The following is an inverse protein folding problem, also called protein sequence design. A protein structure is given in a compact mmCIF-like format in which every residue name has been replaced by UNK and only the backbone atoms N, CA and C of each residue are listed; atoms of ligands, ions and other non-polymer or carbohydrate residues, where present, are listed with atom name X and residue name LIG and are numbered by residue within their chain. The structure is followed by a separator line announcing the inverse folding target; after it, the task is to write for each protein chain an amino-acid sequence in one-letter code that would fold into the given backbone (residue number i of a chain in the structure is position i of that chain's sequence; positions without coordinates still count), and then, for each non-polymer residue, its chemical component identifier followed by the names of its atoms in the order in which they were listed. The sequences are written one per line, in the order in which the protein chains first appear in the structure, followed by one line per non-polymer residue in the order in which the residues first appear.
data_IF_760631067412
#
_entry.id   IF_760631067412
#
_cell.length_a   1.000
_cell.length_b   1.000
_cell.length_c   1.000
_cell.angle_alpha   90.00
_cell.angle_beta   90.00
_cell.angle_gamma   90.00
#
_symmetry.space_group_name_H-M   'P 1'
#
loop_
_entity.id
_entity.type
_entity.pdbx_description
1 polymer ?
#
# COMPACT_ATOMS: atom_id res chain seq x y z
N UNK A 1 -22.36 14.90 -5.66
CA UNK A 1 -22.60 13.67 -6.20
C UNK A 1 -21.34 13.10 -6.09
N UNK A 2 -20.39 12.33 -5.50
CA UNK A 2 -19.16 11.65 -5.65
C UNK A 2 -18.58 10.78 -6.98
N UNK A 3 -17.19 10.92 -7.06
CA UNK A 3 -16.90 10.62 -8.28
C UNK A 3 -17.57 9.28 -7.82
N UNK A 4 -17.18 8.08 -9.04
CA UNK A 4 -17.32 6.97 -8.82
C UNK A 4 -15.92 6.90 -8.83
N UNK A 5 -15.93 5.43 -7.92
CA UNK A 5 -14.75 4.47 -6.96
C UNK A 5 -14.44 3.83 -8.24
N UNK A 6 -12.89 4.22 -8.96
CA UNK A 6 -12.38 3.66 -9.84
C UNK A 6 -10.95 2.84 -9.48
N UNK A 7 -11.31 1.24 -9.77
CA UNK A 7 -9.95 0.54 -9.24
C UNK A 7 -9.23 0.25 -10.52
N UNK A 8 -7.78 1.03 -9.51
CA UNK A 8 -6.76 0.60 -10.86
C UNK A 8 -5.90 -0.65 -10.67
N UNK A 9 -4.77 -1.19 -11.07
CA UNK A 9 -4.20 -2.69 -10.60
C UNK A 9 -2.82 -2.43 -11.91
N UNK A 10 -1.88 -2.63 -10.74
CA UNK A 10 -0.24 -2.63 -11.71
C UNK A 10 -0.29 -4.16 -11.66
N UNK A 11 -0.28 -4.68 -12.62
CA UNK A 11 0.30 -6.39 -12.86
C UNK A 11 1.82 -6.84 -13.31
N UNK A 12 2.38 -7.31 -12.51
CA UNK A 12 3.81 -7.76 -13.52
C UNK A 12 3.47 -8.81 -14.78
N UNK A 13 2.64 -9.03 -14.81
CA UNK A 13 2.06 -9.42 -16.29
C UNK A 13 1.96 -8.51 -17.37
N UNK A 14 2.28 -8.92 -18.91
CA UNK A 14 2.18 -8.09 -20.49
C UNK A 14 0.73 -8.46 -20.54
N UNK A 15 -0.30 -9.76 -20.08
CA UNK A 15 -1.87 -9.36 -20.52
C UNK A 15 -2.28 -9.06 -19.22
N UNK A 16 -3.25 -8.24 -19.40
CA UNK A 16 -4.64 -7.54 -18.84
C UNK A 16 -5.23 -8.47 -18.15
N UNK A 17 -5.39 -9.55 -19.00
CA UNK A 17 -6.72 -10.94 -18.20
C UNK A 17 -5.77 -11.41 -17.05
N UNK A 18 -4.25 -11.13 -16.88
CA UNK A 18 -4.37 -11.91 -15.52
C UNK A 18 -5.03 -10.96 -14.20
N UNK A 19 -5.27 -9.66 -14.77
CA UNK A 19 -6.17 -8.99 -13.90
C UNK A 19 -7.66 -9.82 -12.78
N UNK A 20 -7.96 -9.60 -11.93
CA UNK A 20 -9.06 -9.91 -11.61
C UNK A 20 -10.13 -9.10 -12.11
N UNK A 21 -11.39 -9.34 -11.68
CA UNK A 21 -12.84 -9.13 -12.37
C UNK A 21 -13.33 -7.92 -11.62
N UNK A 22 -12.61 -7.62 -10.84
CA UNK A 22 -12.94 -6.10 -9.39
C UNK A 22 -12.40 -4.90 -10.27
N UNK A 23 -11.32 -5.12 -11.23
CA UNK A 23 -10.39 -3.34 -11.60
C UNK A 23 -10.80 -3.07 -13.23
N UNK A 24 -11.15 -1.79 -12.73
CA UNK A 24 -11.96 -1.26 -14.08
C UNK A 24 -10.42 -0.49 -14.94
N UNK A 25 -9.31 -0.47 -14.14
CA UNK A 25 -7.95 -0.14 -14.82
C UNK A 25 -6.77 -0.44 -14.91
N UNK A 26 -6.57 -1.38 -16.13
CA UNK A 26 -5.37 -3.03 -15.37
C UNK A 26 -4.26 -1.84 -16.25
N UNK A 27 -2.67 -1.60 -15.95
CA UNK A 27 -2.18 -1.14 -16.28
C UNK A 27 -0.65 -2.36 -16.37
N UNK A 28 -0.66 -2.87 -17.70
CA UNK A 28 0.72 -3.72 -17.53
C UNK A 28 1.90 -3.29 -17.13
N UNK A 29 2.73 -3.75 -16.29
CA UNK A 29 4.44 -3.82 -16.09
C UNK A 29 4.78 -4.96 -16.00
N UNK A 30 5.54 -5.08 -16.75
CA UNK A 30 6.64 -6.51 -16.78
C UNK A 30 7.85 -6.60 -16.43
N UNK A 31 7.91 -5.83 -15.30
CA UNK A 31 9.41 -5.37 -14.83
C UNK A 31 9.29 -6.15 -13.45
N UNK A 32 8.84 -7.22 -13.15
CA UNK A 32 9.14 -8.13 -11.46
C UNK A 32 9.02 -6.75 -10.73
N UNK A 33 9.74 -6.94 -9.69
CA UNK A 33 9.91 -6.42 -8.68
C UNK A 33 9.64 -5.23 -8.67
N UNK A 34 10.59 -4.51 -9.59
CA UNK A 34 10.75 -2.51 -10.02
C UNK A 34 9.22 -2.61 -10.17
N UNK A 35 8.35 -3.37 -10.58
CA UNK A 35 6.73 -2.51 -10.48
C UNK A 35 6.64 -2.54 -9.07
N UNK A 36 7.10 -2.46 -7.69
CA UNK A 36 6.30 -2.10 -6.57
C UNK A 36 6.66 -0.68 -6.44
N UNK A 37 7.59 -0.29 -6.71
CA UNK A 37 8.16 1.05 -6.91
C UNK A 37 6.98 2.18 -7.62
N UNK A 38 6.47 1.80 -8.58
CA UNK A 38 5.38 2.34 -9.24
C UNK A 38 4.03 2.23 -8.91
N UNK A 39 4.23 1.23 -7.81
CA UNK A 39 2.73 0.98 -6.86
C UNK A 39 2.28 1.66 -5.96
N UNK A 40 3.56 1.74 -5.12
CA UNK A 40 4.35 3.09 -4.31
C UNK A 40 4.03 4.77 -4.74
N UNK A 41 4.70 4.49 -5.64
CA UNK A 41 4.27 6.30 -6.62
C UNK A 41 3.55 6.67 -7.38
N UNK A 42 2.58 5.15 -7.23
CA UNK A 42 1.05 5.78 -7.66
C UNK A 42 0.19 6.21 -6.70
N UNK A 43 0.28 6.15 -5.45
CA UNK A 43 -0.26 6.12 -4.52
C UNK A 43 0.09 7.66 -3.12
N UNK A 44 -1.43 8.52 -2.74
CA UNK A 44 -0.58 9.39 -1.69
C UNK A 44 -0.78 8.80 -0.55
N UNK A 45 -1.04 7.32 -0.04
CA UNK A 45 -0.93 6.38 1.27
C UNK A 45 -0.83 4.58 0.69
N UNK A 46 0.16 4.12 1.15
CA UNK A 46 0.19 2.87 1.80
C UNK A 46 -0.80 1.87 2.82
N UNK A 47 -1.60 1.47 2.40
CA UNK A 47 -2.24 0.38 3.42
C UNK A 47 -1.43 -0.93 3.07
N UNK A 48 -0.85 -1.57 4.36
CA UNK A 48 -0.34 -2.89 3.96
C UNK A 48 -0.76 -3.82 4.87
N UNK A 49 -1.63 -5.04 3.76
CA UNK A 49 -2.74 -6.17 4.60
C UNK A 49 -1.95 -6.96 4.23
N UNK A 50 -2.12 -7.75 5.22
CA UNK A 50 -1.28 -9.20 5.15
C UNK A 50 0.72 -9.25 5.17
N UNK A 51 0.53 -10.25 3.69
CA UNK A 51 1.68 -10.31 3.04
C UNK A 51 2.90 -10.88 3.31
N UNK A 52 3.63 -10.78 2.54
CA UNK A 52 4.94 -11.75 2.13
C UNK A 52 6.70 -10.75 1.90
N UNK A 53 7.58 -11.25 1.49
CA UNK A 53 8.22 -10.28 1.09
C UNK A 53 7.96 -8.99 0.29
N UNK A 54 7.29 -9.43 -0.99
CA UNK A 54 6.87 -8.27 -1.90
C UNK A 54 6.11 -7.30 -0.52
N UNK A 55 5.20 -7.90 -0.23
CA UNK A 55 4.49 -6.77 0.53
C UNK A 55 5.64 -5.62 1.62
N UNK A 56 6.71 -6.13 2.20
CA UNK A 56 7.43 -5.67 2.82
C UNK A 56 8.55 -4.68 2.13
N UNK A 57 8.84 -5.31 1.01
CA UNK A 57 9.77 -4.38 -0.23
C UNK A 57 8.53 -2.63 -0.31
N UNK A 58 7.69 -3.40 -0.54
CA UNK A 58 6.58 -2.09 -0.54
C UNK A 58 6.35 -1.02 0.08
N UNK A 59 6.14 -1.41 1.34
CA UNK A 59 6.54 -0.83 2.72
C UNK A 59 7.55 -0.34 2.92
N UNK A 60 8.70 -1.10 2.45
CA UNK A 60 10.39 -0.34 2.40
C UNK A 60 10.38 0.90 1.55
N UNK A 61 9.96 0.81 0.36
CA UNK A 61 9.54 2.22 -1.09
C UNK A 61 8.57 3.02 -0.14
N UNK A 62 7.51 2.76 0.33
CA UNK A 62 6.83 3.76 0.33
C UNK A 62 7.53 4.56 1.99
N UNK A 63 7.85 3.74 2.33
CA UNK A 63 9.09 4.69 3.91
C UNK A 63 10.15 5.30 3.22
N UNK A 64 10.83 4.78 2.05
CA UNK A 64 11.72 5.67 1.38
C UNK A 64 11.09 6.83 0.78
N UNK A 65 9.98 7.15 0.29
CA UNK A 65 9.84 7.85 -0.96
C UNK A 65 8.23 8.42 0.29
N UNK A 66 8.33 8.45 1.62
CA UNK A 66 7.77 9.84 2.39
C UNK A 66 6.36 9.32 2.63
N UNK A 67 5.97 8.65 1.87
CA UNK A 67 4.43 7.81 2.15
C UNK A 67 3.70 7.85 3.24
N UNK A 68 2.91 8.26 3.84
CA UNK A 68 2.11 7.87 5.28
C UNK A 68 1.83 6.31 4.98
N UNK A 69 2.19 5.41 6.01
CA UNK A 69 1.74 4.00 6.21
C UNK A 69 1.11 3.46 7.15
N UNK A 70 0.13 2.97 6.63
CA UNK A 70 -0.97 2.29 7.58
C UNK A 70 -0.62 0.63 7.25
N UNK A 71 -0.88 -0.09 8.40
CA UNK A 71 -1.17 -1.47 8.29
C UNK A 71 -1.60 -2.52 9.25
N UNK A 72 -2.66 -3.21 8.82
CA UNK A 72 -3.82 -4.10 9.14
C UNK A 72 -2.89 -5.04 10.47
N UNK A 73 -3.33 -5.16 11.63
CA UNK A 73 -2.78 -5.79 12.52
C UNK A 73 -3.45 -7.23 12.75
N UNK A 74 -4.78 -6.78 12.90
CA UNK A 74 -5.64 -8.20 12.43
C UNK A 74 -5.65 -9.71 11.90
N UNK A 75 -4.28 -9.19 11.37
CA UNK A 75 -4.15 -10.44 9.96
C UNK A 75 -2.51 -10.96 10.06
N UNK A 76 -2.68 -12.09 10.12
CA UNK A 76 -1.11 -12.75 9.97
C UNK A 76 0.07 -12.05 9.04
N UNK A 77 0.95 -11.92 9.09
CA UNK A 77 1.75 -11.29 7.55
C UNK A 77 2.80 -10.18 8.25
N UNK A 78 3.43 -9.44 7.07
CA UNK A 78 4.47 -8.21 7.36
C UNK A 78 3.87 -6.97 7.91
N UNK A 79 2.33 -6.98 7.40
CA UNK A 79 1.74 -5.42 7.70
C UNK A 79 1.48 -5.90 9.58
N UNK A 80 0.86 -6.50 10.28
CA UNK A 80 1.07 -7.13 11.60
C UNK A 80 2.73 -6.68 12.29
N UNK A 81 3.72 -7.72 11.53
CA UNK A 81 4.69 -7.77 12.23
C UNK A 81 5.66 -6.89 12.94
N UNK A 82 5.39 -5.60 11.50
CA UNK A 82 6.47 -3.98 11.19
C UNK A 82 4.93 -3.09 12.15
N UNK A 83 3.76 -3.30 12.25
CA UNK A 83 3.10 -2.13 13.07
C UNK A 83 3.66 -1.22 14.00
N UNK A 84 3.66 -0.03 14.35
CA UNK A 84 3.77 0.51 15.51
C UNK A 84 5.14 1.00 15.10
N UNK A 85 5.95 0.59 14.49
CA UNK A 85 7.60 0.21 14.61
C UNK A 85 8.06 1.40 13.22
N UNK A 86 8.97 1.71 13.30
CA UNK A 86 10.34 2.80 12.59
C UNK A 86 10.86 1.63 11.85
N UNK A 87 11.09 1.81 10.54
CA UNK A 87 12.07 1.39 9.88
C UNK A 87 13.78 1.31 10.10
N UNK A 88 13.78 3.15 10.22
CA UNK A 88 15.17 3.83 10.18
C UNK A 88 14.95 5.17 10.98
N UNK A 89 16.01 5.64 11.05
CA UNK A 89 15.81 7.19 11.79
C UNK A 89 15.55 8.39 10.70
N UNK A 90 15.32 7.85 9.33
CA UNK A 90 15.73 8.69 8.04
C UNK A 90 14.23 9.75 8.61
N UNK A 91 12.73 9.28 9.48
CA UNK A 91 11.91 9.20 9.31
C UNK A 91 11.35 9.88 10.69
N UNK A 92 10.39 11.14 11.15
CA UNK A 92 9.97 11.22 12.71
C UNK A 92 8.84 10.32 12.82
N UNK A 93 8.06 10.02 11.74
CA UNK A 93 6.65 9.05 11.89
C UNK A 93 7.00 7.61 12.10
N UNK A 94 5.87 6.60 11.99
CA UNK A 94 6.15 5.18 12.26
C UNK A 94 5.30 4.96 11.75
N UNK A 95 5.30 3.55 10.82
CA UNK A 95 4.11 2.79 10.43
C UNK A 95 2.87 2.64 10.93
N UNK A 96 1.94 3.18 11.10
CA UNK A 96 0.51 3.42 12.11
C UNK A 96 -0.03 1.60 11.63
N UNK A 97 -0.29 1.16 13.33
CA UNK A 97 -1.06 0.28 13.70
C UNK A 97 -2.62 0.67 13.62
N UNK A 98 -3.53 -0.44 12.67
CA UNK A 98 -4.96 -0.36 13.32
C UNK A 98 -5.51 -1.90 12.62
N UNK A 99 -7.05 -1.85 13.45
CA UNK A 99 -7.06 -3.21 13.95
C UNK A 99 -8.36 -3.46 13.14
N UNK A 100 -8.91 -2.41 12.52
CA UNK A 100 -10.20 -2.28 11.19
C UNK A 100 -10.55 -1.34 10.06
N UNK A 101 -11.14 -2.16 8.84
CA UNK A 101 -11.08 -1.50 7.49
C UNK A 101 -11.49 0.06 8.20
N UNK A 102 -11.90 0.35 9.45
CA UNK A 102 -12.96 2.01 9.57
C UNK A 102 -11.52 2.33 9.94
N UNK A 103 -10.67 1.88 10.98
CA UNK A 103 -9.36 2.92 11.64
C UNK A 103 -8.67 3.23 10.40
N UNK A 104 -8.72 2.42 9.43
CA UNK A 104 -7.67 1.94 8.73
C UNK A 104 -8.24 3.61 7.59
N UNK A 105 -9.18 3.80 7.43
CA UNK A 105 -9.70 4.97 6.63
C UNK A 105 -9.71 6.18 7.45
N UNK A 106 -10.01 6.50 8.40
CA UNK A 106 -10.12 7.45 9.22
C UNK A 106 -8.70 7.65 9.48
N UNK A 107 -7.87 7.05 9.47
CA UNK A 107 -6.61 7.20 9.88
C UNK A 107 -5.79 7.76 8.45
N UNK A 108 -5.91 7.64 7.45
CA UNK A 108 -5.36 7.51 6.07
C UNK A 108 -5.83 9.54 5.62
N UNK A 109 -7.44 9.24 6.10
CA UNK A 109 -8.09 10.74 6.00
C UNK A 109 -7.03 12.01 6.99
N UNK A 110 -6.99 11.18 8.30
CA UNK A 110 -6.01 12.25 9.28
C UNK A 110 -4.44 12.64 8.26
N UNK A 111 -4.06 11.59 8.10
CA UNK A 111 -2.58 11.52 7.25
C UNK A 111 -2.66 12.49 6.00
N UNK A 112 -3.56 12.68 5.25
CA UNK A 112 -3.93 13.16 4.05
C UNK A 112 -4.13 14.56 4.38
N UNK A 113 -5.63 15.05 5.28
CA UNK A 113 -5.75 16.02 5.32
C UNK A 113 -4.86 17.20 6.45
N UNK A 114 -3.74 16.87 6.22
CA UNK A 114 -2.66 17.73 6.89
C UNK A 114 -2.21 18.80 6.02
#
# INVERSE_FOLDING_TARGET
MGLPLIQTLLIPHVEKSAANKYIDIVIPCPFSQARNIVVVLSGDACLAISGKAGTLSEICFAWIYQKPIIALTSVKGWSSKIANQKLDDRRNDKIYGVETPQEAISKIKELLNK
#
